data_IF_973977725157
#
_entry.id   IF_973977725157
#
_cell.length_a   1.000
_cell.length_b   1.000
_cell.length_c   1.000
_cell.angle_alpha   90.00
_cell.angle_beta   90.00
_cell.angle_gamma   90.00
#
_symmetry.space_group_name_H-M   'P 1'
#
loop_
_entity.id
_entity.type
_entity.pdbx_description
1 polymer ?
#
# COMPACT_ATOMS: atom_id res chain seq x y z
N UNK A 1 6.42 -23.85 0.34
CA UNK A 1 6.81 -22.93 -0.66
C UNK A 1 7.45 -23.55 -1.58
N UNK A 2 8.68 -23.91 -0.91
CA UNK A 2 9.65 -24.53 -2.04
C UNK A 2 9.48 -25.79 -2.94
N UNK A 3 8.29 -26.91 -2.65
CA UNK A 3 7.56 -27.97 -3.20
C UNK A 3 6.59 -27.45 -4.26
N UNK A 4 5.73 -25.93 -4.21
CA UNK A 4 5.72 -25.69 -5.48
C UNK A 4 6.60 -24.82 -6.12
N UNK A 5 7.74 -25.03 -6.41
CA UNK A 5 8.76 -23.87 -6.84
C UNK A 5 9.65 -25.24 -7.28
N UNK A 6 9.30 -26.31 -7.34
CA UNK A 6 9.77 -27.79 -7.67
C UNK A 6 11.45 -27.76 -6.93
N UNK A 7 11.30 -27.55 -5.93
CA UNK A 7 12.49 -27.10 -4.87
C UNK A 7 11.98 -27.61 -3.58
N UNK A 8 13.74 -28.01 -2.92
CA UNK A 8 13.73 -28.75 -1.57
C UNK A 8 14.98 -28.08 -1.05
N UNK A 9 15.05 -28.60 0.01
CA UNK A 9 16.36 -27.67 1.34
C UNK A 9 17.60 -27.93 0.36
N UNK A 10 17.69 -28.82 -0.23
CA UNK A 10 19.29 -29.57 -1.07
C UNK A 10 18.81 -29.08 -2.74
N UNK A 11 17.68 -28.21 -2.78
CA UNK A 11 18.10 -27.76 -4.29
C UNK A 11 19.01 -26.67 -4.02
N UNK A 12 20.01 -26.57 -5.25
CA UNK A 12 20.67 -25.58 -5.63
C UNK A 12 20.14 -24.55 -6.87
N UNK A 13 19.71 -23.05 -6.59
CA UNK A 13 19.18 -22.48 -7.09
C UNK A 13 20.27 -22.11 -8.47
N UNK A 14 19.77 -21.86 -9.84
CA UNK A 14 20.36 -21.32 -10.82
C UNK A 14 20.48 -20.05 -10.64
N UNK A 15 22.10 -19.49 -11.00
CA UNK A 15 22.18 -17.80 -9.94
C UNK A 15 21.10 -16.91 -10.76
N UNK A 16 20.59 -16.16 -10.02
CA UNK A 16 20.02 -14.90 -10.50
C UNK A 16 18.06 -15.37 -10.15
N UNK A 17 18.32 -17.00 -10.16
CA UNK A 17 16.68 -17.42 -9.77
C UNK A 17 16.47 -16.99 -8.70
N UNK A 18 15.28 -15.61 -8.26
CA UNK A 18 14.35 -15.88 -7.32
C UNK A 18 13.78 -16.94 -6.82
N UNK A 19 13.75 -16.93 -5.51
CA UNK A 19 12.76 -17.96 -4.56
C UNK A 19 12.25 -17.57 -3.59
N UNK A 20 10.88 -17.71 -3.25
CA UNK A 20 9.62 -17.21 -2.64
C UNK A 20 9.79 -18.61 -1.44
N UNK A 21 10.34 -18.10 -0.07
CA UNK A 21 10.74 -18.25 1.14
C UNK A 21 9.13 -18.78 1.99
N UNK A 22 8.37 -17.76 1.46
CA UNK A 22 6.70 -17.16 2.30
C UNK A 22 6.36 -16.59 1.34
N UNK A 23 4.57 -16.23 1.79
CA UNK A 23 3.96 -15.43 1.32
C UNK A 23 3.50 -14.49 2.19
N UNK A 24 4.19 -14.50 3.12
CA UNK A 24 3.85 -13.22 4.02
C UNK A 24 3.96 -11.79 3.30
N UNK A 25 3.28 -10.73 2.78
CA UNK A 25 3.49 -9.47 2.74
C UNK A 25 3.86 -8.51 3.69
N UNK A 26 4.53 -8.90 4.55
CA UNK A 26 4.53 -8.56 5.60
C UNK A 26 6.59 -7.44 5.25
N UNK A 27 6.97 -6.31 6.15
CA UNK A 27 8.07 -5.86 6.05
C UNK A 27 9.20 -6.70 6.88
N UNK A 28 8.65 -7.32 7.85
CA UNK A 28 9.40 -8.15 8.75
C UNK A 28 9.77 -9.45 8.63
N UNK A 29 9.02 -10.05 7.57
CA UNK A 29 9.84 -11.22 7.11
C UNK A 29 10.31 -11.15 5.66
N UNK A 30 10.96 -9.96 5.38
CA UNK A 30 11.13 -9.45 3.93
C UNK A 30 10.87 -9.00 3.02
N UNK A 31 9.63 -8.84 2.94
CA UNK A 31 8.75 -7.69 2.15
C UNK A 31 9.36 -6.60 1.87
N UNK A 32 9.25 -6.00 0.57
CA UNK A 32 9.65 -4.65 0.20
C UNK A 32 8.24 -3.71 0.07
N UNK A 33 8.83 -1.89 0.53
CA UNK A 33 8.01 -0.99 -0.10
C UNK A 33 8.45 -0.40 -1.66
N UNK A 34 7.84 -0.61 -2.29
CA UNK A 34 7.85 -0.02 -4.00
C UNK A 34 6.75 1.61 -3.80
N UNK A 35 7.18 2.12 -3.62
CA UNK A 35 6.26 3.30 -4.02
C UNK A 35 5.94 3.62 -5.57
N UNK A 36 4.51 4.00 -5.60
CA UNK A 36 4.01 3.79 -7.09
C UNK A 36 3.42 5.55 -7.32
N UNK A 37 3.70 5.83 -8.40
CA UNK A 37 3.44 7.59 -8.83
C UNK A 37 1.65 7.52 -8.98
N UNK A 38 1.70 8.72 -8.00
CA UNK A 38 0.37 9.05 -7.91
C UNK A 38 -0.76 9.28 -9.30
N UNK A 39 -0.12 9.47 -10.58
CA UNK A 39 -0.66 9.83 -11.87
C UNK A 39 -0.84 8.07 -12.23
N UNK A 40 -0.32 7.23 -11.94
CA UNK A 40 -0.35 5.63 -12.46
C UNK A 40 -1.82 5.08 -11.18
N UNK A 41 -2.55 5.53 -10.35
CA UNK A 41 -3.89 5.38 -9.80
C UNK A 41 -4.87 5.85 -11.10
N UNK A 42 -5.55 4.80 -10.98
CA UNK A 42 -6.88 4.72 -11.95
C UNK A 42 -7.57 5.77 -11.48
N UNK A 43 -8.46 6.67 -12.72
CA UNK A 43 -9.45 7.72 -12.10
C UNK A 43 -10.88 6.94 -11.16
N UNK A 44 -10.59 5.70 -11.39
CA UNK A 44 -12.09 5.23 -10.57
C UNK A 44 -11.49 4.68 -9.30
N UNK A 45 -10.67 3.93 -9.28
CA UNK A 45 -9.63 3.78 -8.17
C UNK A 45 -9.49 5.22 -7.21
N UNK A 46 -8.99 6.09 -7.76
CA UNK A 46 -8.71 7.70 -7.00
C UNK A 46 -10.69 8.04 -6.37
N UNK A 47 -11.53 8.02 -7.23
CA UNK A 47 -12.82 8.08 -6.97
C UNK A 47 -13.14 7.31 -5.82
N UNK A 48 -13.21 5.78 -5.73
CA UNK A 48 -13.34 5.12 -4.54
C UNK A 48 -12.44 5.47 -3.27
N UNK A 49 -11.41 5.82 -3.48
CA UNK A 49 -10.10 6.29 -2.04
C UNK A 49 -10.81 7.12 -1.74
N UNK A 50 -11.21 8.34 -2.25
CA UNK A 50 -11.93 9.50 -2.01
C UNK A 50 -12.95 9.18 -1.11
N UNK A 51 -13.69 8.53 -2.08
CA UNK A 51 -15.23 8.11 -1.38
C UNK A 51 -15.33 7.81 0.30
N UNK A 52 -13.90 6.56 0.08
CA UNK A 52 -13.55 5.98 1.45
C UNK A 52 -13.40 7.00 2.38
N UNK A 53 -12.41 7.83 2.06
CA UNK A 53 -12.04 8.83 2.83
C UNK A 53 -13.35 10.08 3.75
N UNK A 54 -14.05 10.70 2.85
CA UNK A 54 -15.36 10.98 2.77
C UNK A 54 -16.01 10.53 3.58
N UNK A 55 -16.34 9.24 3.42
CA UNK A 55 -17.06 8.33 4.25
C UNK A 55 -16.98 8.21 5.87
N UNK A 56 -15.70 8.51 6.16
CA UNK A 56 -15.31 8.31 7.77
C UNK A 56 -14.67 9.89 7.85
N UNK A 57 -15.18 10.97 7.42
CA UNK A 57 -14.61 12.32 7.49
C UNK A 57 -13.38 12.57 7.94
N UNK A 58 -12.07 11.92 7.11
CA UNK A 58 -11.05 11.73 7.87
C UNK A 58 -10.27 12.77 6.45
N UNK A 59 -8.94 13.02 7.31
CA UNK A 59 -8.06 14.01 6.67
C UNK A 59 -6.99 13.63 6.40
N UNK A 60 -6.70 11.72 6.37
CA UNK A 60 -5.96 10.88 6.43
C UNK A 60 -6.40 9.91 6.87
N UNK A 61 -5.81 8.12 5.88
CA UNK A 61 -6.41 7.22 6.69
C UNK A 61 -5.33 6.64 5.23
N UNK A 62 -5.34 5.19 6.09
CA UNK A 62 -4.32 4.02 5.56
C UNK A 62 -5.48 2.87 4.96
N UNK A 63 -5.42 2.62 3.49
CA UNK A 63 -6.49 1.57 3.09
C UNK A 63 -5.48 0.02 2.17
N UNK A 64 -5.56 -0.89 3.38
CA UNK A 64 -4.54 -1.94 2.56
C UNK A 64 -5.78 -2.69 1.56
N UNK A 65 -5.01 -2.96 0.43
CA UNK A 65 -6.16 -3.41 -0.29
C UNK A 65 -5.43 -4.51 -1.52
N UNK A 66 -5.45 -5.48 -2.00
CA UNK A 66 -5.11 -6.42 -2.83
C UNK A 66 -5.80 -6.08 -4.12
N UNK A 67 -5.09 -5.76 -5.18
CA UNK A 67 -5.18 -5.85 -6.49
C UNK A 67 -4.96 -7.01 -7.24
N UNK A 68 -5.87 -7.82 -7.86
CA UNK A 68 -5.38 -8.99 -8.63
C UNK A 68 -4.50 -8.23 -9.51
N UNK A 69 -4.60 -7.43 -10.69
CA UNK A 69 -4.13 -7.28 -11.79
C UNK A 69 -3.08 -5.66 -11.43
N UNK A 70 -3.59 -4.79 -10.85
CA UNK A 70 -2.64 -3.62 -10.30
C UNK A 70 -3.80 -2.82 -9.88
N UNK A 71 -3.15 -1.36 -9.42
CA UNK A 71 -3.71 -0.06 -9.30
C UNK A 71 -4.06 0.96 -10.67
N UNK A 72 -3.82 0.34 -11.54
CA UNK A 72 -3.68 1.14 -12.78
C UNK A 72 -5.34 0.79 -13.36
N UNK A 73 -5.68 -0.39 -12.70
CA UNK A 73 -6.54 -0.74 -13.31
C UNK A 73 -8.18 -0.24 -12.63
N UNK A 74 -9.05 -0.53 -13.22
CA UNK A 74 -10.57 0.18 -12.48
C UNK A 74 -10.84 -1.06 -11.67
N UNK A 75 -11.92 -0.66 -10.65
CA UNK A 75 -11.83 -2.10 -9.98
C UNK A 75 -12.81 -2.86 -9.99
N UNK A 76 -13.75 -2.28 -11.19
CA UNK A 76 -14.64 -3.23 -12.04
C UNK A 76 -14.20 -4.30 -12.98
N UNK A 77 -12.76 -3.68 -13.49
CA UNK A 77 -12.02 -4.80 -14.44
C UNK A 77 -11.26 -5.58 -13.60
N UNK A 78 -11.24 -6.22 -12.03
CA UNK A 78 -10.00 -6.83 -11.65
C UNK A 78 -11.03 -7.60 -10.14
N UNK A 79 -9.87 -7.91 -9.53
CA UNK A 79 -10.74 -8.21 -7.84
C UNK A 79 -10.14 -7.60 -7.04
N UNK A 80 -10.58 -6.72 -5.94
CA UNK A 80 -9.70 -5.60 -5.24
C UNK A 80 -10.60 -6.40 -4.19
N UNK A 81 -9.43 -7.13 -2.97
CA UNK A 81 -9.98 -7.51 -1.80
C UNK A 81 -9.11 -6.23 -0.95
N UNK A 82 -10.80 -5.48 -0.10
CA UNK A 82 -9.87 -4.32 1.24
C UNK A 82 -9.75 -5.31 2.05
N UNK A 83 -8.47 -5.48 2.64
CA UNK A 83 -8.31 -5.78 3.94
C UNK A 83 -8.02 -4.84 5.21
N UNK A 84 -7.84 -3.92 5.65
CA UNK A 84 -8.07 -3.14 6.64
C UNK A 84 -7.73 -1.65 6.10
N UNK A 85 -8.75 -0.53 7.05
CA UNK A 85 -8.67 0.62 6.92
C UNK A 85 -7.83 1.50 8.21
N UNK A 86 -7.09 2.07 7.95
CA UNK A 86 -6.47 2.91 9.09
C UNK A 86 -6.24 3.97 9.39
N UNK A 87 -6.52 4.73 10.72
CA UNK A 87 -6.84 6.07 10.60
C UNK A 87 -5.33 6.68 11.42
N UNK A 88 -4.35 6.00 11.66
CA UNK A 88 -3.38 5.94 11.95
C UNK A 88 -2.02 5.64 11.06
N UNK A 89 -1.79 5.50 9.57
CA UNK A 89 -0.83 5.16 8.83
C UNK A 89 0.15 5.59 9.36
N UNK A 90 1.09 4.09 9.12
CA UNK A 90 2.84 4.60 9.47
C UNK A 90 3.41 4.93 8.15
N UNK A 91 3.32 6.09 8.09
CA UNK A 91 3.25 7.14 6.77
C UNK A 91 5.36 6.84 6.57
N UNK A 92 6.22 7.00 7.62
CA UNK A 92 7.59 6.77 7.61
C UNK A 92 8.29 5.43 6.93
N UNK A 93 7.17 4.67 6.84
CA UNK A 93 7.84 3.54 5.59
C UNK A 93 7.83 3.81 4.08
N UNK A 94 6.90 4.66 3.85
CA UNK A 94 6.96 5.32 2.67
C UNK A 94 8.45 5.97 2.12
N UNK A 95 9.17 6.67 3.08
CA UNK A 95 10.21 7.33 3.08
C UNK A 95 11.62 6.43 2.48
N UNK A 96 11.47 4.97 2.79
CA UNK A 96 12.38 3.85 2.39
C UNK A 96 11.60 2.99 1.89
N UNK A 97 11.39 3.48 0.53
CA UNK A 97 11.18 2.45 -0.54
C UNK A 97 12.20 1.96 -0.94
N UNK A 98 11.96 0.49 -1.28
CA UNK A 98 13.18 -0.18 -2.44
C UNK A 98 12.86 -0.37 -3.64
N UNK A 99 11.92 0.27 -3.97
CA UNK A 99 11.63 0.72 -5.17
C UNK A 99 10.73 2.00 -5.52
N UNK A 100 10.63 2.71 -6.70
CA UNK A 100 10.02 4.04 -6.93
C UNK A 100 10.65 4.89 -6.22
N UNK A 101 9.97 6.40 -6.12
CA UNK A 101 10.41 7.85 -6.04
C UNK A 101 9.99 7.87 -4.61
N UNK A 102 11.03 8.36 -3.70
CA UNK A 102 10.71 8.75 -2.37
C UNK A 102 9.54 9.73 -2.49
N UNK A 103 8.49 9.86 -1.79
CA UNK A 103 7.44 10.79 -1.87
C UNK A 103 7.52 11.91 -0.85
N UNK A 104 7.66 13.16 -1.34
CA UNK A 104 7.70 14.52 -0.62
C UNK A 104 6.14 14.39 0.16
N UNK A 105 6.43 13.99 1.58
CA UNK A 105 5.49 14.36 2.58
C UNK A 105 5.68 15.51 3.39
N UNK A 106 6.27 15.90 3.20
CA UNK A 106 6.40 17.71 3.90
C UNK A 106 5.48 18.59 3.95
N UNK A 107 4.95 18.38 2.68
CA UNK A 107 3.90 19.71 2.22
C UNK A 107 2.41 18.90 2.50
N UNK A 108 2.06 17.74 2.69
CA UNK A 108 1.10 17.23 3.25
C UNK A 108 0.79 17.43 5.19
N UNK A 109 2.13 17.02 5.52
CA UNK A 109 2.17 17.56 7.13
C UNK A 109 2.21 18.99 7.10
N UNK A 110 2.52 19.67 6.67
CA UNK A 110 2.09 21.30 6.62
C UNK A 110 0.20 21.34 6.51
N UNK A 111 -0.39 20.83 5.20
CA UNK A 111 -1.23 21.09 5.57
C UNK A 111 -2.27 20.90 6.88
N UNK A 112 -1.73 19.39 6.82
CA UNK A 112 -2.38 18.64 7.47
C UNK A 112 -2.67 19.71 9.27
N UNK A 113 -1.42 20.15 9.76
CA UNK A 113 -0.94 21.19 10.67
C UNK A 113 -2.09 22.06 10.70
N UNK A 114 -1.97 23.37 9.24
CA UNK A 114 -3.08 23.93 8.98
C UNK A 114 -4.60 23.87 8.97
N UNK A 115 -5.19 22.51 9.54
CA UNK A 115 -6.67 21.98 9.24
C UNK A 115 -6.95 22.29 10.60
N UNK A 116 -7.80 23.60 11.07
CA UNK A 116 -8.04 23.75 11.85
C UNK A 116 -9.32 22.56 12.85
N UNK A 117 -9.13 21.66 13.54
CA UNK A 117 -9.44 20.65 14.57
C UNK A 117 -10.93 21.11 15.02
N UNK A 118 -12.04 21.16 14.15
CA UNK A 118 -13.32 21.80 14.44
C UNK A 118 -13.69 21.16 16.02
N UNK A 119 -14.17 21.78 16.35
CA UNK A 119 -14.96 21.13 18.43
C UNK A 119 -15.73 19.98 17.84
N UNK A 120 -15.65 19.01 17.06
CA UNK A 120 -16.72 17.72 16.41
C UNK A 120 -16.09 16.63 17.57
N UNK A 121 -16.65 16.98 18.69
CA UNK A 121 -16.27 15.81 19.51
C UNK A 121 -15.25 14.96 20.01
N UNK A 122 -14.99 15.03 20.99
CA UNK A 122 -13.56 13.48 21.61
C UNK A 122 -14.44 12.84 21.80
N UNK A 123 -14.75 11.23 20.98
CA UNK A 123 -15.31 10.43 21.73
C UNK A 123 -14.17 9.69 22.64
#
# INVERSE_FOLDING_TARGET
FLRKQQLSLASVPKQGKKIYLHNKIALAPGGVVETIDKDTVSPENRKLFLKILDSFNANIFGIDVIFEKGIEFDPDQQKCIFLELNSRPYLKMHHFPRYGKKPELDSYFTKLNSIELSDAGVF
#
